data_IF_193969987688
#
_entry.id   IF_193969987688
#
_cell.length_a   1.000
_cell.length_b   1.000
_cell.length_c   1.000
_cell.angle_alpha   90.00
_cell.angle_beta   90.00
_cell.angle_gamma   90.00
#
_symmetry.space_group_name_H-M   'P 1'
#
loop_
_entity.id
_entity.type
_entity.pdbx_description
1 polymer ?
#
# COMPACT_ATOMS: atom_id res chain seq x y z
N UNK A 1 35.17 -7.83 -34.91
CA UNK A 1 35.12 -7.92 -34.44
C UNK A 1 34.22 -7.66 -33.66
N UNK A 2 34.33 -7.95 -33.16
CA UNK A 2 33.93 -7.96 -32.86
C UNK A 2 33.04 -7.16 -32.03
N UNK A 3 32.63 -7.55 -32.09
CA UNK A 3 32.18 -7.55 -31.28
C UNK A 3 31.22 -7.55 -30.87
N UNK A 4 31.38 -7.51 -30.02
CA UNK A 4 30.14 -7.34 -29.72
C UNK A 4 29.62 -7.44 -28.75
N UNK A 5 29.51 -6.86 -28.97
CA UNK A 5 28.85 -6.90 -28.46
C UNK A 5 28.48 -6.94 -27.44
N UNK A 6 28.52 -6.74 -27.50
CA UNK A 6 27.78 -6.89 -27.20
C UNK A 6 26.74 -6.56 -26.11
N UNK A 7 26.87 -6.30 -26.46
CA UNK A 7 26.06 -6.04 -25.47
C UNK A 7 25.23 -6.21 -24.73
N UNK A 8 25.47 -6.16 -25.14
CA UNK A 8 24.32 -6.27 -24.56
C UNK A 8 23.73 -6.33 -23.19
N UNK A 9 24.02 -6.61 -23.59
CA UNK A 9 23.31 -6.54 -22.55
C UNK A 9 22.89 -6.36 -21.31
N UNK A 10 22.57 -6.03 -22.20
CA UNK A 10 22.32 -5.70 -21.60
C UNK A 10 21.20 -6.40 -20.81
N UNK A 11 20.66 -6.17 -21.15
CA UNK A 11 20.17 -6.29 -20.56
C UNK A 11 19.67 -5.71 -19.10
N UNK A 12 19.78 -5.99 -19.45
CA UNK A 12 18.86 -6.12 -18.87
C UNK A 12 19.09 -5.98 -17.87
N UNK A 13 18.81 -5.49 -18.03
CA UNK A 13 18.41 -5.20 -17.39
C UNK A 13 17.74 -4.72 -16.66
N UNK A 14 17.21 -4.52 -16.77
CA UNK A 14 16.41 -4.49 -16.57
C UNK A 14 15.44 -4.50 -15.74
N UNK A 15 15.73 -4.76 -15.62
CA UNK A 15 14.74 -5.10 -15.37
C UNK A 15 14.46 -5.12 -14.37
N UNK A 16 14.50 -4.88 -13.88
CA UNK A 16 14.49 -5.37 -13.85
C UNK A 16 13.61 -4.70 -13.07
N UNK A 17 14.05 -4.15 -13.17
CA UNK A 17 13.58 -4.16 -12.72
C UNK A 17 11.96 -3.94 -11.69
N UNK A 18 11.56 -3.59 -11.95
CA UNK A 18 10.70 -3.43 -11.68
C UNK A 18 9.85 -4.60 -11.06
N UNK A 19 10.42 -5.54 -9.92
CA UNK A 19 10.00 -6.40 -9.65
C UNK A 19 9.04 -5.73 -8.38
N UNK A 20 8.40 -6.14 -7.87
CA UNK A 20 7.11 -6.12 -6.71
C UNK A 20 7.96 -4.67 -6.34
N UNK A 21 6.46 -4.22 -5.79
CA UNK A 21 7.23 -2.95 -5.06
C UNK A 21 7.31 -3.09 -3.53
N UNK A 22 8.09 -2.70 -3.15
CA UNK A 22 8.40 -2.45 -1.57
C UNK A 22 7.55 -1.63 -0.82
N UNK A 23 7.18 -2.29 0.43
CA UNK A 23 6.48 -1.52 1.46
C UNK A 23 7.17 -1.12 2.21
N UNK A 24 6.73 0.27 3.07
CA UNK A 24 7.21 0.94 3.81
C UNK A 24 6.75 0.91 4.89
N UNK A 25 7.44 0.55 6.68
CA UNK A 25 6.57 1.26 7.36
C UNK A 25 7.22 2.02 8.38
N UNK A 26 6.23 3.05 8.12
CA UNK A 26 6.23 4.25 8.75
C UNK A 26 5.98 4.48 10.62
N UNK A 27 6.07 5.40 11.08
CA UNK A 27 5.91 5.59 12.22
C UNK A 27 4.27 5.67 12.38
N UNK A 28 4.08 5.08 13.78
CA UNK A 28 2.76 5.27 14.43
C UNK A 28 2.17 6.57 14.02
N UNK A 29 1.30 6.91 13.43
CA UNK A 29 0.65 8.31 13.46
C UNK A 29 -1.05 8.25 12.70
N UNK A 30 -1.20 9.50 11.83
CA UNK A 30 -1.90 9.18 10.77
C UNK A 30 -1.83 9.46 9.46
N UNK A 31 -1.99 9.00 8.39
CA UNK A 31 -1.54 9.12 6.90
C UNK A 31 -3.04 9.52 6.25
N UNK A 32 -2.91 10.04 5.10
CA UNK A 32 -4.21 10.39 3.70
C UNK A 32 -3.07 9.57 2.70
N UNK A 33 -3.65 9.18 2.01
CA UNK A 33 -3.48 8.26 0.58
C UNK A 33 -4.09 7.77 -0.07
N UNK A 34 -4.13 7.44 -1.06
CA UNK A 34 -4.52 6.61 -2.28
C UNK A 34 -5.13 5.28 -1.89
N UNK A 35 -6.14 4.34 -2.31
CA UNK A 35 -5.96 3.02 -2.23
C UNK A 35 -5.23 2.41 -3.68
N UNK A 36 -3.81 1.89 -3.44
CA UNK A 36 -3.36 1.15 -4.58
C UNK A 36 -3.67 -0.20 -5.27
N UNK A 37 -4.27 -1.02 -3.80
CA UNK A 37 -4.54 -2.14 -4.45
C UNK A 37 -5.37 -2.64 -3.27
N UNK A 38 -6.27 -3.44 -3.30
CA UNK A 38 -7.42 -4.65 -2.34
C UNK A 38 -6.99 -5.72 -2.42
N UNK A 39 -7.01 -6.45 -1.79
CA UNK A 39 -6.69 -8.01 -1.56
C UNK A 39 -7.69 -8.70 -0.70
N UNK A 40 -8.75 -9.06 -1.06
CA UNK A 40 -10.30 -8.72 -0.44
C UNK A 40 -9.95 -9.96 0.37
N UNK A 41 -9.45 -11.50 -0.34
CA UNK A 41 -8.90 -12.42 0.62
C UNK A 41 -8.43 -12.50 1.72
N UNK A 42 -7.34 -11.36 1.57
CA UNK A 42 -6.68 -11.24 2.60
C UNK A 42 -7.27 -9.99 3.89
N UNK A 43 -8.30 -9.55 3.40
CA UNK A 43 -8.53 -7.83 3.96
C UNK A 43 -7.25 -7.21 4.51
N UNK A 44 -6.77 -7.31 3.17
CA UNK A 44 -5.35 -6.03 2.65
C UNK A 44 -5.33 -5.20 1.98
N UNK A 45 -5.14 -4.24 2.22
CA UNK A 45 -4.97 -3.05 1.13
C UNK A 45 -3.64 -1.83 1.34
N UNK A 46 -3.55 -1.79 0.03
CA UNK A 46 -2.16 -0.68 -0.09
C UNK A 46 -2.48 0.55 -0.13
N UNK A 47 -2.08 1.23 0.70
CA UNK A 47 -1.97 3.18 0.54
C UNK A 47 -1.18 3.74 0.08
N UNK A 48 -0.99 4.22 -1.42
CA UNK A 48 0.25 5.21 -1.53
C UNK A 48 -0.30 6.19 -0.65
N UNK A 49 1.11 6.79 0.55
CA UNK A 49 0.69 8.12 0.81
C UNK A 49 0.81 9.61 0.27
N UNK A 50 0.89 10.90 0.09
CA UNK A 50 0.80 12.10 -0.53
C UNK A 50 2.76 11.88 -0.96
N UNK A 51 3.46 11.18 0.25
CA UNK A 51 5.23 11.61 0.44
C UNK A 51 5.64 10.50 -0.64
N UNK A 52 4.43 9.70 -1.32
CA UNK A 52 5.25 8.20 -2.03
C UNK A 52 5.82 7.13 -1.16
N UNK A 53 5.42 7.11 -0.07
CA UNK A 53 5.34 5.87 0.68
C UNK A 53 3.99 4.79 -0.01
N UNK A 54 4.55 3.53 0.47
CA UNK A 54 3.45 2.67 0.45
C UNK A 54 3.28 1.65 1.53
N UNK A 55 2.15 1.54 2.18
CA UNK A 55 2.02 1.02 3.20
C UNK A 55 1.08 0.16 2.71
N UNK A 56 1.28 -1.46 3.75
CA UNK A 56 0.54 -2.23 3.38
C UNK A 56 -0.24 -3.00 5.02
N UNK A 57 -1.13 -2.84 4.59
CA UNK A 57 -2.39 -2.81 5.85
C UNK A 57 -2.86 -4.32 5.83
N UNK A 58 -2.96 -4.41 6.74
CA UNK A 58 -4.15 -6.10 7.05
C UNK A 58 -4.85 -5.83 7.71
N UNK A 59 -6.46 -5.56 8.09
CA UNK A 59 -7.37 -5.41 8.76
C UNK A 59 -7.64 -6.68 10.02
N UNK A 60 -7.55 -6.38 10.82
CA UNK A 60 -7.67 -7.01 12.17
C UNK A 60 -9.02 -6.88 12.69
N UNK A 61 -9.52 -7.43 13.90
CA UNK A 61 -10.92 -7.36 14.30
C UNK A 61 -11.42 -6.25 14.80
N UNK A 62 -10.12 -5.37 15.40
CA UNK A 62 -10.07 -3.84 16.24
C UNK A 62 -10.03 -3.15 14.61
N UNK A 63 -9.79 -3.44 13.83
CA UNK A 63 -9.45 -2.31 12.67
C UNK A 63 -10.92 -1.40 12.48
N UNK A 64 -11.10 -0.41 12.77
CA UNK A 64 -12.51 0.13 12.56
C UNK A 64 -12.50 1.06 10.37
N UNK A 65 -13.56 0.40 9.97
CA UNK A 65 -13.28 1.14 8.47
C UNK A 65 -14.75 2.03 8.88
N UNK A 66 -14.73 3.09 8.40
CA UNK A 66 -15.73 4.32 8.30
C UNK A 66 -16.29 5.02 6.97
N UNK A 67 -17.26 5.95 6.86
CA UNK A 67 -17.53 6.51 5.91
C UNK A 67 -18.24 7.59 6.23
N UNK A 68 -18.24 9.01 5.91
CA UNK A 68 -18.90 9.66 6.93
C UNK A 68 -19.44 9.32 8.17
N UNK A 69 -18.58 9.09 8.84
CA UNK A 69 -18.79 8.77 10.19
C UNK A 69 -19.40 7.23 10.48
N UNK A 70 -19.38 6.67 9.59
CA UNK A 70 -20.48 5.44 9.48
C UNK A 70 -19.83 4.22 9.51
N UNK A 71 -19.80 2.94 10.33
CA UNK A 71 -18.92 1.87 10.18
C UNK A 71 -19.45 1.30 8.67
N UNK A 72 -18.83 0.87 7.68
CA UNK A 72 -19.03 0.12 6.51
C UNK A 72 -18.40 -1.01 6.15
N UNK A 73 -18.89 -2.05 5.52
CA UNK A 73 -17.90 -3.31 5.35
C UNK A 73 -16.55 -3.26 4.41
N UNK A 74 -15.61 -4.05 4.26
CA UNK A 74 -14.84 -3.80 3.81
C UNK A 74 -14.70 -3.80 2.00
N UNK A 75 -15.77 -4.46 1.88
CA UNK A 75 -15.93 -4.21 0.24
C UNK A 75 -16.33 -2.53 -0.50
N UNK A 76 -16.41 -1.45 0.68
CA UNK A 76 -16.34 -0.64 0.68
C UNK A 76 -15.09 0.14 -0.12
N UNK A 77 -14.41 -0.82 -0.17
CA UNK A 77 -12.44 -0.25 -0.54
C UNK A 77 -12.48 -0.89 -1.72
N UNK A 78 -12.08 0.32 -2.36
CA UNK A 78 -11.77 -0.01 -4.07
C UNK A 78 -10.52 1.38 -4.36
N UNK A 79 -9.34 0.20 -5.72
CA UNK A 79 -8.22 0.90 -5.95
C UNK A 79 -9.06 2.57 -6.34
N UNK A 80 -8.01 3.32 -6.24
CA UNK A 80 -8.10 4.80 -6.44
C UNK A 80 -8.84 5.33 -5.29
N UNK A 81 -9.81 4.71 -3.97
CA UNK A 81 -10.47 5.53 -3.22
C UNK A 81 -9.51 6.58 -2.18
N UNK A 82 -9.90 7.36 -2.11
CA UNK A 82 -8.72 8.16 -0.98
C UNK A 82 -9.05 7.62 0.29
N UNK A 83 -8.03 7.88 1.30
CA UNK A 83 -8.26 7.17 2.78
C UNK A 83 -8.06 8.01 3.89
N UNK A 84 -8.07 8.12 4.65
CA UNK A 84 -7.18 8.64 6.41
C UNK A 84 -7.02 7.50 6.87
N UNK A 85 -5.71 7.06 7.34
CA UNK A 85 -5.60 5.65 7.70
C UNK A 85 -4.55 5.96 9.07
N UNK A 86 -5.15 5.38 10.44
CA UNK A 86 -4.53 6.10 11.80
C UNK A 86 -3.20 4.39 11.55
N UNK A 87 -2.41 3.82 11.87
CA UNK A 87 -1.33 2.95 11.95
C UNK A 87 -1.23 3.06 12.78
N UNK A 88 -0.73 1.77 13.62
CA UNK A 88 0.62 1.93 14.74
C UNK A 88 1.71 0.67 14.35
N UNK A 89 2.74 1.54 14.37
CA UNK A 89 3.88 0.07 14.27
C UNK A 89 4.35 -0.81 15.45
N UNK A 90 4.15 -2.00 14.59
CA UNK A 90 4.59 -3.33 15.11
C UNK A 90 6.00 -3.58 14.36
N UNK A 91 7.06 -3.61 15.24
CA UNK A 91 7.73 -4.43 14.80
C UNK A 91 8.22 -3.41 13.24
N UNK A 92 8.06 -4.42 12.23
CA UNK A 92 7.98 -4.32 10.82
C UNK A 92 7.22 -4.62 10.39
N UNK A 93 5.73 -4.25 10.87
CA UNK A 93 4.47 -3.99 10.73
C UNK A 93 4.02 -2.86 10.59
N UNK A 94 2.83 -2.48 10.07
CA UNK A 94 1.89 -1.76 10.75
C UNK A 94 0.15 -2.02 10.85
N UNK A 95 0.15 -1.76 12.37
CA UNK A 95 -1.62 -2.35 12.59
C UNK A 95 -2.60 -1.42 11.91
N UNK A 96 -3.49 -1.19 11.14
CA UNK A 96 -4.71 -0.45 11.28
C UNK A 96 -5.46 -0.57 12.24
N UNK A 97 -5.33 1.10 12.76
CA UNK A 97 -6.37 1.03 13.85
C UNK A 97 -7.25 1.52 13.32
N UNK A 98 -7.57 2.79 12.78
CA UNK A 98 -8.60 3.36 11.49
C UNK A 98 -8.48 3.58 10.41
N UNK A 99 -9.19 3.17 9.36
CA UNK A 99 -9.39 3.41 7.82
C UNK A 99 -10.74 4.35 7.92
N UNK A 100 -10.74 5.50 7.12
CA UNK A 100 -11.80 6.56 6.85
C UNK A 100 -12.03 6.52 5.69
N UNK A 101 -12.72 6.39 4.65
CA UNK A 101 -13.02 6.78 3.52
C UNK A 101 -13.22 8.31 3.13
N UNK A 102 -12.61 8.80 2.37
CA UNK A 102 -12.52 10.17 1.98
C UNK A 102 -13.57 10.46 1.13
N UNK A 103 -13.26 9.57 0.30
CA UNK A 103 -14.36 9.84 -1.19
C UNK A 103 -15.18 8.24 -1.80
#
# INVERSE_FOLDING_TARGET
MKHFKILTVVFAFFFLTSCGEKTDVVESGVYQGTISEVEAEKSEIYVKTADGKLLELYFIESTTLTKDGQTVPFSELAEGKKVEVEVKKEGKRLDPVSVKILE
#
